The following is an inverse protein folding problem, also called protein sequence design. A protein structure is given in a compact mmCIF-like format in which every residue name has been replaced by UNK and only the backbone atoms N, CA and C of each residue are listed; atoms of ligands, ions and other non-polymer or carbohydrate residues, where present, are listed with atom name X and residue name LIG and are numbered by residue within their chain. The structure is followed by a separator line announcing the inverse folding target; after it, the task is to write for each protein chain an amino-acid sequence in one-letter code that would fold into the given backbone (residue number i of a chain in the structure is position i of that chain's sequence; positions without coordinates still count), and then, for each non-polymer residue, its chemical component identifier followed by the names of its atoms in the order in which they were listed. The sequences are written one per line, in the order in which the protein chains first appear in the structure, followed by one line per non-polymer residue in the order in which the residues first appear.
data_IF_016713401668
#
_entry.id   IF_016713401668
#
_cell.length_a   1.000
_cell.length_b   1.000
_cell.length_c   1.000
_cell.angle_alpha   90.00
_cell.angle_beta   90.00
_cell.angle_gamma   90.00
#
_symmetry.space_group_name_H-M   'P 1'
#
loop_
_entity.id
_entity.type
_entity.pdbx_description
1 polymer ?
#
# COMPACT_ATOMS: atom_id res chain seq x y z
N UNK A 1 -24.56 47.18 9.21
CA UNK A 1 -23.81 46.82 10.20
C UNK A 1 -22.79 45.64 9.62
N UNK A 2 -21.51 46.38 8.87
CA UNK A 2 -20.34 45.94 8.59
C UNK A 2 -19.77 45.75 9.74
N UNK A 3 -19.92 44.05 9.87
CA UNK A 3 -18.69 43.17 10.78
C UNK A 3 -17.55 43.80 10.31
N UNK A 4 -16.58 44.52 11.46
CA UNK A 4 -15.16 44.66 10.68
C UNK A 4 -14.86 43.75 10.69
N UNK A 5 -13.77 43.46 9.85
CA UNK A 5 -12.81 42.17 9.70
C UNK A 5 -12.13 41.19 11.09
N UNK A 6 -11.86 42.66 11.79
CA UNK A 6 -11.23 42.79 13.55
C UNK A 6 -12.43 41.37 14.12
N UNK A 7 -13.68 41.97 14.36
CA UNK A 7 -14.46 41.42 14.89
C UNK A 7 -14.98 40.04 14.45
N UNK A 8 -15.09 40.03 12.86
CA UNK A 8 -15.25 38.86 12.36
C UNK A 8 -13.97 37.69 12.77
N UNK A 9 -12.49 38.14 12.70
CA UNK A 9 -11.40 37.23 13.38
C UNK A 9 -11.54 37.05 14.45
N UNK A 10 -12.34 37.63 15.65
CA UNK A 10 -12.30 37.26 16.71
C UNK A 10 -13.39 36.38 17.05
N UNK A 11 -14.57 36.44 16.51
CA UNK A 11 -15.21 35.22 16.65
C UNK A 11 -14.82 34.32 16.39
N UNK A 12 -14.24 34.06 14.89
CA UNK A 12 -13.65 32.85 14.56
C UNK A 12 -12.78 32.42 15.71
N UNK A 13 -11.62 33.02 16.59
CA UNK A 13 -10.91 32.25 17.10
C UNK A 13 -11.68 32.31 18.24
N UNK A 14 -12.77 32.88 18.86
CA UNK A 14 -13.28 32.40 19.67
C UNK A 14 -14.04 30.89 19.58
N UNK A 15 -14.83 30.74 18.65
CA UNK A 15 -15.03 29.33 18.11
C UNK A 15 -13.87 28.33 17.81
N UNK A 16 -12.82 28.63 17.69
CA UNK A 16 -11.76 27.72 17.13
C UNK A 16 -11.20 26.98 18.58
N UNK A 17 -10.89 27.89 19.88
CA UNK A 17 -10.64 27.51 21.22
C UNK A 17 -11.21 26.22 21.32
N UNK A 18 -12.34 26.37 21.59
CA UNK A 18 -12.86 24.97 21.95
C UNK A 18 -12.61 23.99 21.52
N UNK A 19 -13.17 24.44 19.85
CA UNK A 19 -12.59 22.98 18.90
C UNK A 19 -10.93 21.98 19.41
N UNK A 20 -10.23 23.32 20.02
CA UNK A 20 -8.54 22.83 20.01
C UNK A 20 -8.58 21.90 21.19
N UNK A 21 -9.15 22.59 22.22
CA UNK A 21 -9.27 22.00 23.36
C UNK A 21 -9.95 20.66 23.94
N UNK A 22 -11.04 20.66 22.49
CA UNK A 22 -11.68 18.95 22.56
C UNK A 22 -11.13 17.91 21.81
N UNK A 23 -10.11 18.51 20.94
CA UNK A 23 -9.35 17.73 20.05
C UNK A 23 -8.17 17.14 20.72
N UNK A 24 -7.91 17.62 21.82
CA UNK A 24 -6.73 18.09 22.80
C UNK A 24 -7.01 16.59 23.44
N UNK A 25 -8.66 16.75 24.33
CA UNK A 25 -9.07 15.72 24.89
C UNK A 25 -9.40 14.20 24.41
N UNK A 26 -9.86 14.35 23.27
CA UNK A 26 -10.04 13.15 22.46
C UNK A 26 -8.67 12.81 21.89
N UNK A 27 -7.46 13.55 21.87
CA UNK A 27 -6.46 12.76 21.42
C UNK A 27 -5.55 12.16 23.04
N UNK A 28 -5.77 12.56 23.83
CA UNK A 28 -5.24 12.11 25.27
C UNK A 28 -6.17 11.32 25.90
N UNK A 29 -7.86 10.85 25.23
CA UNK A 29 -8.50 9.54 25.49
C UNK A 29 -7.83 8.48 24.60
N UNK A 30 -7.73 8.88 23.21
CA UNK A 30 -7.10 7.78 22.32
C UNK A 30 -5.22 7.44 22.81
N UNK A 31 -4.90 7.97 23.20
CA UNK A 31 -3.64 7.42 23.95
C UNK A 31 -3.92 6.89 24.94
N UNK A 32 -4.93 6.42 25.98
CA UNK A 32 -4.98 6.11 26.96
C UNK A 32 -5.69 4.65 26.08
N UNK A 33 -6.55 4.55 25.48
CA UNK A 33 -7.27 3.58 24.48
C UNK A 33 -6.21 2.60 23.81
N UNK A 34 -5.24 3.42 23.26
CA UNK A 34 -4.11 2.97 22.67
C UNK A 34 -3.56 1.83 23.62
N UNK A 35 -2.65 2.63 24.94
CA UNK A 35 -2.25 2.18 26.16
C UNK A 35 -2.69 0.57 26.45
N UNK A 36 -3.95 0.94 26.72
CA UNK A 36 -4.76 -0.45 27.26
C UNK A 36 -5.38 -1.43 26.15
N UNK A 37 -4.95 -1.12 24.89
CA UNK A 37 -5.11 -2.24 24.05
C UNK A 37 -3.35 -2.62 23.85
N UNK A 38 -2.65 -1.85 23.67
CA UNK A 38 -1.44 -2.61 24.12
C UNK A 38 -0.90 -3.84 25.31
N UNK A 39 -1.44 -3.24 26.24
CA UNK A 39 -1.58 -3.94 27.50
C UNK A 39 -2.06 -5.25 27.37
N UNK A 40 -3.74 -5.20 26.75
CA UNK A 40 -4.34 -6.48 26.46
C UNK A 40 -3.77 -7.49 25.27
N UNK A 41 -3.56 -6.27 23.99
CA UNK A 41 -2.53 -8.06 23.29
C UNK A 41 -1.36 -8.04 23.83
N UNK A 42 -0.69 -7.73 24.82
CA UNK A 42 0.46 -8.26 25.50
C UNK A 42 0.02 -9.29 26.36
N UNK A 43 -1.05 -9.01 27.06
CA UNK A 43 -1.41 -10.43 28.15
C UNK A 43 -2.63 -11.11 27.20
N UNK A 44 -2.88 -11.07 26.27
CA UNK A 44 -3.56 -12.38 25.31
C UNK A 44 -2.13 -12.95 24.01
N UNK A 45 -0.92 -12.28 24.18
CA UNK A 45 0.28 -12.77 24.11
C UNK A 45 0.85 -14.17 24.75
N UNK A 46 1.03 -13.38 25.97
CA UNK A 46 1.67 -14.24 27.20
C UNK A 46 0.19 -15.28 27.82
N UNK A 47 -0.90 -15.28 27.74
CA UNK A 47 -2.06 -16.65 27.66
C UNK A 47 -1.77 -17.33 26.23
N UNK A 48 -1.57 -17.13 25.32
CA UNK A 48 -1.33 -17.66 23.45
C UNK A 48 0.49 -19.01 23.84
N UNK A 49 0.73 -18.52 25.48
CA UNK A 49 2.00 -19.10 25.42
C UNK A 49 3.17 -18.55 24.74
N UNK A 50 3.28 -17.53 25.62
CA UNK A 50 4.72 -16.28 24.93
C UNK A 50 5.88 -17.22 24.03
N UNK A 51 5.80 -16.08 22.68
CA UNK A 51 6.79 -17.04 21.19
C UNK A 51 8.10 -17.30 21.74
N UNK A 52 8.12 -18.77 22.73
CA UNK A 52 9.20 -19.19 22.24
C UNK A 52 9.49 -19.40 20.86
N UNK A 53 10.62 -18.83 19.83
CA UNK A 53 10.85 -18.52 19.03
C UNK A 53 10.18 -19.67 18.06
N UNK A 54 9.29 -19.26 16.77
CA UNK A 54 8.33 -20.03 16.16
C UNK A 54 9.64 -20.70 15.17
N UNK A 55 10.30 -21.59 14.81
CA UNK A 55 11.17 -21.73 14.42
C UNK A 55 10.87 -22.98 13.07
N UNK A 56 10.41 -22.55 11.52
CA UNK A 56 10.13 -23.38 10.57
C UNK A 56 8.83 -22.91 10.49
N UNK A 57 7.62 -22.27 10.30
CA UNK A 57 7.26 -21.99 8.88
C UNK A 57 7.29 -22.77 8.12
N UNK A 58 6.87 -23.81 7.27
CA UNK A 58 7.45 -24.58 6.05
C UNK A 58 6.97 -23.05 5.13
N UNK A 59 8.35 -22.91 4.22
CA UNK A 59 8.50 -22.17 3.44
C UNK A 59 7.96 -21.71 2.42
N UNK A 60 7.13 -20.31 2.66
CA UNK A 60 6.12 -20.62 1.91
C UNK A 60 6.69 -20.26 0.16
N UNK A 61 6.14 -20.43 -0.56
CA UNK A 61 6.85 -20.73 -2.58
C UNK A 61 7.32 -19.21 -2.34
N UNK A 62 8.48 -18.80 -2.90
CA UNK A 62 8.93 -17.64 -3.38
C UNK A 62 7.97 -17.51 -4.82
N UNK A 63 7.48 -16.03 -4.79
CA UNK A 63 7.15 -15.73 -6.24
C UNK A 63 8.59 -15.60 -7.31
N UNK A 64 8.00 -16.07 -8.65
CA UNK A 64 8.72 -15.95 -9.35
C UNK A 64 8.98 -15.35 -10.21
N UNK A 65 9.91 -14.54 -11.04
CA UNK A 65 9.49 -13.73 -12.39
C UNK A 65 8.32 -14.58 -13.31
N UNK A 66 8.37 -15.54 -13.29
CA UNK A 66 7.19 -15.71 -14.78
C UNK A 66 5.96 -15.27 -13.91
N UNK A 67 5.63 -15.52 -12.55
CA UNK A 67 4.69 -15.33 -11.99
C UNK A 67 3.92 -13.79 -12.09
N UNK A 68 5.34 -13.06 -11.55
CA UNK A 68 5.39 -11.03 -11.31
C UNK A 68 4.86 -10.87 -13.34
N UNK A 69 5.55 -11.16 -14.16
CA UNK A 69 4.97 -11.12 -15.42
C UNK A 69 3.48 -11.41 -16.02
N UNK A 70 3.05 -12.66 -15.93
CA UNK A 70 1.54 -13.39 -16.01
C UNK A 70 0.63 -12.60 -15.25
N UNK A 71 1.06 -12.08 -14.24
CA UNK A 71 -0.04 -11.07 -13.01
C UNK A 71 0.41 -9.32 -13.50
N UNK A 72 1.30 -9.15 -13.75
CA UNK A 72 1.95 -7.54 -14.74
C UNK A 72 0.57 -7.76 -15.48
N UNK A 73 1.02 -8.26 -16.76
CA UNK A 73 0.31 -8.74 -17.93
C UNK A 73 -0.83 -8.76 -18.22
N UNK A 74 -1.83 -9.08 -16.93
CA UNK A 74 -3.51 -9.29 -16.66
C UNK A 74 -3.59 -7.60 -16.40
N UNK A 75 -2.72 -7.03 -14.99
CA UNK A 75 -2.77 -6.17 -14.44
C UNK A 75 -3.24 -4.98 -15.87
N UNK A 76 -2.20 -4.76 -16.68
CA UNK A 76 -2.03 -3.91 -17.56
C UNK A 76 -3.18 -4.13 -18.60
N UNK A 77 -3.30 -5.05 -19.00
CA UNK A 77 -4.00 -5.62 -19.82
C UNK A 77 -5.40 -4.83 -19.53
N UNK A 78 -5.89 -5.03 -18.05
CA UNK A 78 -7.40 -5.16 -17.65
C UNK A 78 -7.78 -3.31 -17.35
N UNK A 79 -6.32 -2.59 -17.72
CA UNK A 79 -6.40 -1.27 -16.91
C UNK A 79 -5.51 -0.63 -18.27
N UNK A 80 -5.32 -0.96 -19.47
CA UNK A 80 -4.40 -0.26 -20.40
C UNK A 80 -3.17 0.26 -19.87
N UNK A 81 -3.33 0.96 -18.49
CA UNK A 81 -1.78 1.86 -18.09
C UNK A 81 -1.54 1.64 -16.74
N UNK A 82 -0.74 1.61 -15.79
CA UNK A 82 -0.89 1.59 -14.86
C UNK A 82 0.40 2.53 -14.07
N UNK A 83 0.27 3.43 -13.16
CA UNK A 83 1.71 3.66 -12.57
C UNK A 83 2.43 2.67 -11.66
N UNK A 84 3.28 2.64 -11.60
CA UNK A 84 4.22 1.56 -11.29
C UNK A 84 4.07 1.19 -9.98
N UNK A 85 3.91 2.65 -9.36
CA UNK A 85 3.80 2.55 -7.59
C UNK A 85 2.39 1.43 -7.46
N UNK A 86 1.21 1.75 -8.46
CA UNK A 86 0.23 0.90 -8.40
C UNK A 86 0.12 -0.62 -8.61
N UNK A 87 0.75 -0.26 -9.72
CA UNK A 87 1.27 -1.57 -10.69
C UNK A 87 2.07 -2.79 -9.54
N UNK A 88 3.39 -2.08 -8.53
CA UNK A 88 4.12 -2.95 -7.89
C UNK A 88 2.61 -3.06 -6.67
N UNK A 89 2.32 -2.63 -6.15
CA UNK A 89 0.87 -2.38 -4.54
C UNK A 89 0.39 -3.86 -5.16
N UNK A 90 -0.63 -3.99 -6.37
CA UNK A 90 -1.12 -4.72 -7.04
C UNK A 90 -1.31 -5.92 -7.25
N UNK A 91 0.49 -5.70 -7.65
CA UNK A 91 0.98 -7.50 -7.53
C UNK A 91 1.02 -8.32 -6.58
N UNK A 92 1.78 -6.84 -5.53
CA UNK A 92 1.98 -7.52 -4.00
C UNK A 92 0.51 -8.40 -3.25
N UNK A 93 -0.41 -7.71 -3.86
CA UNK A 93 -1.49 -8.06 -3.22
C UNK A 93 -2.23 -9.33 -3.89
N UNK A 94 -1.69 -9.37 -5.06
CA UNK A 94 -2.44 -10.91 -6.01
C UNK A 94 -1.57 -11.93 -5.51
N UNK A 95 -0.31 -11.99 -5.59
CA UNK A 95 0.74 -12.60 -4.65
C UNK A 95 0.65 -13.09 -3.65
N UNK A 96 0.25 -12.24 -2.74
CA UNK A 96 -0.19 -12.57 -0.88
C UNK A 96 -1.54 -13.53 -1.00
N UNK A 97 -2.12 -12.99 -2.17
CA UNK A 97 -3.44 -13.92 -1.85
C UNK A 97 -3.77 -14.96 -2.45
N UNK A 98 -2.72 -15.53 -3.36
CA UNK A 98 -2.24 -16.66 -4.03
C UNK A 98 -1.53 -17.42 -2.87
N UNK A 99 -1.07 -16.85 -1.67
CA UNK A 99 -0.26 -17.73 -0.92
C UNK A 99 1.25 -17.58 -0.68
N UNK A 100 1.60 -16.41 -1.82
CA UNK A 100 3.57 -16.95 -2.19
C UNK A 100 4.30 -15.69 -1.07
N UNK A 101 5.62 -15.99 -0.74
CA UNK A 101 6.13 -15.20 -0.03
C UNK A 101 6.36 -14.30 -1.06
N UNK A 102 6.66 -12.74 -0.50
CA UNK A 102 7.12 -11.49 -0.61
C UNK A 102 8.57 -11.39 -0.92
N UNK A 103 9.25 -12.43 -0.13
CA UNK A 103 10.68 -12.46 0.17
C UNK A 103 11.69 -12.55 -1.78
N UNK A 104 12.06 -11.70 -2.07
CA UNK A 104 12.93 -11.18 -3.24
C UNK A 104 11.84 -10.80 -4.27
N UNK A 105 10.91 -10.41 -3.71
CA UNK A 105 9.50 -9.81 -4.81
C UNK A 105 10.19 -8.68 -5.52
N UNK A 106 11.00 -7.93 -5.07
CA UNK A 106 11.71 -6.46 -5.64
C UNK A 106 12.74 -6.71 -6.61
N UNK A 107 13.37 -7.51 -6.41
CA UNK A 107 14.36 -7.91 -7.50
C UNK A 107 13.71 -9.15 -8.76
N UNK A 108 12.58 -9.80 -8.67
CA UNK A 108 11.71 -10.32 -9.36
C UNK A 108 10.77 -9.45 -10.30
N UNK A 109 10.31 -8.60 -9.55
CA UNK A 109 9.81 -7.10 -9.93
C UNK A 109 9.82 -6.15 -11.47
N UNK A 110 11.43 -6.01 -10.77
CA UNK A 110 12.66 -5.34 -11.53
C UNK A 110 13.26 -6.24 -13.08
N UNK A 111 13.26 -7.60 -12.43
CA UNK A 111 13.51 -8.15 -13.84
C UNK A 111 12.45 -8.62 -14.80
N UNK A 112 11.32 -8.29 -13.90
CA UNK A 112 9.69 -8.49 -14.88
C UNK A 112 9.39 -7.15 -15.83
N UNK A 113 9.78 -5.92 -14.81
CA UNK A 113 9.97 -4.59 -16.17
C UNK A 113 10.80 -4.56 -16.73
N UNK A 114 11.78 -5.62 -17.07
CA UNK A 114 13.12 -5.11 -17.68
C UNK A 114 13.15 -6.81 -18.71
N UNK A 115 12.21 -7.50 -18.57
CA UNK A 115 11.94 -8.36 -19.52
C UNK A 115 11.31 -8.24 -21.21
N UNK A 116 11.56 -6.80 -21.40
CA UNK A 116 10.89 -6.55 -22.75
C UNK A 116 9.41 -6.49 -23.06
N UNK A 117 8.96 -7.20 -22.93
CA UNK A 117 7.22 -7.25 -22.67
C UNK A 117 6.01 -5.76 -21.95
N UNK A 118 6.76 -4.94 -21.28
CA UNK A 118 6.53 -3.71 -20.97
C UNK A 118 7.29 -2.78 -21.28
N UNK A 119 6.64 -1.60 -21.26
CA UNK A 119 7.23 -0.23 -21.68
C UNK A 119 7.04 0.94 -20.28
N UNK A 120 8.13 1.21 -19.69
CA UNK A 120 8.05 2.42 -19.03
C UNK A 120 8.01 4.18 -19.20
N UNK A 121 7.07 4.67 -19.13
CA UNK A 121 7.48 5.92 -19.51
C UNK A 121 7.78 6.67 -18.87
N UNK A 122 8.27 8.18 -19.05
CA UNK A 122 9.11 9.09 -18.36
C UNK A 122 8.38 9.58 -16.87
N UNK A 123 6.72 9.24 -17.17
CA UNK A 123 6.10 9.48 -15.95
C UNK A 123 6.18 8.19 -14.94
N UNK A 124 6.93 7.12 -15.18
CA UNK A 124 6.61 5.78 -14.20
C UNK A 124 5.24 4.84 -14.30
N UNK A 125 4.76 5.28 -16.10
CA UNK A 125 3.38 4.27 -16.20
C UNK A 125 3.75 3.27 -16.61
N UNK A 126 3.58 2.34 -16.92
CA UNK A 126 3.69 1.00 -17.27
C UNK A 126 2.37 0.38 -18.16
N UNK A 127 2.91 0.15 -19.63
CA UNK A 127 1.84 -0.16 -20.48
C UNK A 127 2.39 -1.25 -21.33
N UNK A 128 1.40 -1.91 -21.52
CA UNK A 128 2.23 -3.33 -22.72
C UNK A 128 2.96 -2.95 -24.31
N UNK A 129 3.84 -2.88 -23.88
CA UNK A 129 4.61 -2.65 -25.46
C UNK A 129 3.62 -2.88 -26.67
N UNK A 130 3.63 -2.46 -27.15
CA UNK A 130 3.06 -2.57 -28.52
C UNK A 130 3.85 -3.46 -29.47
N UNK A 131 2.85 -4.92 -29.72
CA UNK A 131 3.61 -5.44 -29.98
C UNK A 131 3.47 -5.12 -31.95
N UNK A 132 4.56 -4.81 -32.57
CA UNK A 132 4.87 -4.26 -33.53
C UNK A 132 3.77 -5.11 -34.63
N UNK A 133 2.78 -4.55 -35.61
CA UNK A 133 2.16 -5.46 -36.12
C UNK A 133 2.96 -5.98 -37.07
N UNK A 134 2.37 -7.43 -36.76
CA UNK A 134 3.11 -8.62 -38.19
C UNK A 134 2.83 -7.93 -39.02
N UNK A 135 3.87 -7.39 -39.78
CA UNK A 135 3.78 -7.17 -41.62
C UNK A 135 3.17 -8.76 -42.19
N UNK A 136 2.37 -8.19 -42.72
CA UNK A 136 1.83 -9.31 -43.86
C UNK A 136 2.81 -9.47 -44.66
N UNK A 137 3.42 -10.42 -44.95
CA UNK A 137 3.92 -11.29 -45.64
C UNK A 137 3.20 -12.01 -47.22
N UNK A 138 3.12 -10.74 -47.92
CA UNK A 138 2.16 -11.46 -49.16
C UNK A 138 2.72 -12.75 -49.49
#
# INVERSE_FOLDING_TARGET
MDLTVNQARDHLEAQLAPLDTKAAELESVLAGINENRKRLRAALTALDGGTGKSRNKPARKCVTKDMVIEIADQLVADNTQLPKADLDALIRSKVQGKGFSLSGFALRFNEAMNCGRFTVSDSDVVSLRASEPRAQAG
#
